data_IF_648960560019
#
_entry.id   IF_648960560019
#
_cell.length_a   1.000
_cell.length_b   1.000
_cell.length_c   1.000
_cell.angle_alpha   90.00
_cell.angle_beta   90.00
_cell.angle_gamma   90.00
#
_symmetry.space_group_name_H-M   'P 1'
#
loop_
_entity.id
_entity.type
_entity.pdbx_description
1 polymer ?
#
# COMPACT_ATOMS: atom_id res chain seq x y z
N UNK A 1 -32.06 14.53 13.07
CA UNK A 1 -32.74 15.61 12.47
C UNK A 1 -32.53 16.92 12.75
N UNK A 2 -32.59 18.04 11.61
CA UNK A 2 -32.00 19.11 11.29
C UNK A 2 -33.13 20.33 11.56
N UNK A 3 -32.85 21.45 11.70
CA UNK A 3 -34.10 23.07 11.20
C UNK A 3 -33.78 22.98 10.16
N UNK A 4 -34.55 22.76 8.70
CA UNK A 4 -34.66 23.30 7.68
C UNK A 4 -35.25 24.76 7.18
N UNK A 5 -34.83 25.06 6.52
CA UNK A 5 -35.09 26.58 5.67
C UNK A 5 -36.43 27.54 6.76
N UNK A 6 -37.51 26.40 6.69
CA UNK A 6 -39.03 26.51 6.85
C UNK A 6 -38.90 26.38 8.48
N UNK A 7 -37.78 26.54 9.07
CA UNK A 7 -37.82 26.18 10.77
C UNK A 7 -38.80 24.58 11.00
N UNK A 8 -39.04 23.92 9.80
CA UNK A 8 -39.34 22.67 10.56
C UNK A 8 -38.09 21.66 10.26
N UNK A 9 -38.30 19.86 11.24
CA UNK A 9 -37.49 19.07 11.46
C UNK A 9 -37.06 18.37 10.52
N UNK A 10 -36.51 18.37 9.86
CA UNK A 10 -36.26 17.07 8.47
C UNK A 10 -34.88 16.21 9.03
N UNK A 11 -34.97 15.33 8.36
CA UNK A 11 -34.62 13.74 8.79
C UNK A 11 -33.11 14.12 7.85
N UNK A 12 -31.83 13.77 8.24
CA UNK A 12 -30.87 13.53 7.51
C UNK A 12 -30.69 12.90 6.16
N UNK A 13 -30.09 13.36 5.39
CA UNK A 13 -29.92 12.30 4.35
C UNK A 13 -29.78 11.27 4.55
N UNK A 14 -30.43 10.40 3.77
CA UNK A 14 -30.19 8.40 3.92
C UNK A 14 -28.13 8.53 3.48
N UNK A 15 -27.79 9.29 3.15
CA UNK A 15 -25.99 8.86 2.44
C UNK A 15 -25.49 8.98 3.55
N UNK A 16 -25.73 9.72 4.82
CA UNK A 16 -24.94 9.90 6.16
C UNK A 16 -25.33 8.60 6.97
N UNK A 17 -26.39 7.81 6.63
CA UNK A 17 -27.16 7.25 7.74
C UNK A 17 -27.31 7.43 9.09
N UNK A 18 -28.13 8.71 8.95
CA UNK A 18 -28.50 9.74 9.60
C UNK A 18 -27.63 10.34 10.27
N UNK A 19 -26.50 10.20 10.38
CA UNK A 19 -25.24 10.93 11.29
C UNK A 19 -25.29 12.71 10.80
N UNK A 20 -26.03 13.36 11.13
CA UNK A 20 -25.89 15.29 11.00
C UNK A 20 -26.13 15.72 12.06
N UNK A 21 -25.10 16.62 12.45
CA UNK A 21 -24.98 17.71 13.26
C UNK A 21 -26.56 18.03 12.55
N UNK A 22 -27.06 18.30 14.42
CA UNK A 22 -28.71 18.57 14.97
C UNK A 22 -29.46 19.66 14.62
N UNK A 23 -28.53 20.71 14.65
CA UNK A 23 -27.93 22.56 14.46
C UNK A 23 -28.86 22.80 12.77
N UNK A 24 -27.70 22.40 11.84
CA UNK A 24 -27.27 22.94 10.55
C UNK A 24 -27.21 21.93 9.32
N UNK A 25 -27.66 20.33 9.60
CA UNK A 25 -27.72 19.46 9.04
C UNK A 25 -26.76 18.48 8.03
N UNK A 26 -25.31 19.25 8.78
CA UNK A 26 -23.88 19.32 8.43
C UNK A 26 -24.07 17.13 8.85
N UNK A 27 -23.35 16.87 7.68
CA UNK A 27 -23.04 15.16 7.77
C UNK A 27 -21.48 15.59 8.84
N UNK A 28 -21.71 14.65 9.78
CA UNK A 28 -20.68 13.96 11.16
C UNK A 28 -20.27 12.87 10.62
N UNK A 29 -20.75 12.24 9.65
CA UNK A 29 -19.94 10.65 9.36
C UNK A 29 -20.79 10.49 7.88
N UNK A 30 -20.95 9.11 7.85
CA UNK A 30 -20.78 7.97 6.62
C UNK A 30 -21.63 6.61 6.62
N UNK A 31 -21.92 6.25 6.07
CA UNK A 31 -22.18 4.33 5.81
C UNK A 31 -20.97 4.33 6.17
N UNK A 32 -20.84 2.62 6.69
CA UNK A 32 -19.38 2.46 6.50
C UNK A 32 -18.80 1.89 5.01
N UNK A 33 -17.47 2.59 5.16
CA UNK A 33 -16.48 2.28 4.00
C UNK A 33 -17.01 3.17 2.87
N UNK A 34 -18.01 4.14 2.96
CA UNK A 34 -17.72 5.82 2.12
C UNK A 34 -17.39 6.88 3.05
N UNK A 35 -16.80 7.64 1.85
CA UNK A 35 -15.79 9.02 2.42
C UNK A 35 -16.55 10.30 2.33
N UNK A 36 -16.22 11.41 2.75
CA UNK A 36 -16.56 12.58 2.67
C UNK A 36 -16.19 13.12 0.79
N UNK A 37 -17.28 13.84 0.34
CA UNK A 37 -17.07 14.41 -0.86
C UNK A 37 -16.21 15.34 -0.56
N UNK A 38 -15.90 16.24 -1.40
CA UNK A 38 -14.68 17.52 -1.44
C UNK A 38 -15.85 18.54 -2.40
N UNK A 39 -16.06 19.02 -1.34
CA UNK A 39 -16.25 19.54 -0.14
C UNK A 39 -16.93 18.82 0.79
N UNK A 40 -16.23 18.57 2.12
CA UNK A 40 -16.75 17.93 3.22
C UNK A 40 -18.22 17.91 4.15
N UNK A 41 -18.37 17.15 4.30
CA UNK A 41 -19.84 17.32 5.75
C UNK A 41 -21.28 17.85 4.41
N UNK A 42 -21.17 17.51 3.18
CA UNK A 42 -22.22 17.41 1.98
C UNK A 42 -22.65 16.52 1.79
N UNK A 43 -22.15 15.35 1.35
CA UNK A 43 -22.54 14.21 0.82
C UNK A 43 -21.28 12.94 1.02
N UNK A 44 -21.37 11.64 1.05
CA UNK A 44 -20.54 10.64 0.97
C UNK A 44 -20.96 10.13 -0.33
N UNK A 45 -19.46 9.71 -0.58
CA UNK A 45 -19.55 8.69 -2.11
C UNK A 45 -18.92 7.40 -1.15
N UNK A 46 -19.17 6.52 -1.90
CA UNK A 46 -18.89 5.11 -2.02
C UNK A 46 -16.86 4.67 -1.73
N UNK A 47 -16.22 4.18 -1.26
CA UNK A 47 -15.09 4.17 -1.23
C UNK A 47 -14.55 3.93 -2.77
N UNK A 48 -15.21 2.72 -2.99
CA UNK A 48 -14.81 2.37 -4.93
C UNK A 48 -14.38 3.48 -5.84
N UNK A 49 -15.90 4.72 -5.38
CA UNK A 49 -15.69 6.01 -6.52
C UNK A 49 -15.10 7.08 -6.05
N UNK A 50 -14.30 7.05 -4.83
CA UNK A 50 -13.57 8.08 -4.41
C UNK A 50 -11.96 7.55 -4.93
N UNK A 51 -11.58 6.14 -5.12
CA UNK A 51 -10.63 5.50 -5.69
C UNK A 51 -10.96 3.57 -5.50
N UNK A 52 -10.69 4.17 -7.40
CA UNK A 52 -10.96 2.62 -7.74
C UNK A 52 -10.57 1.37 -7.21
N UNK A 53 -9.14 1.96 -6.89
CA UNK A 53 -7.52 0.73 -6.44
C UNK A 53 -8.55 0.28 -4.75
N UNK A 54 -8.93 1.20 -4.12
CA UNK A 54 -9.08 1.05 -2.73
C UNK A 54 -10.39 0.22 -2.53
N UNK A 55 -9.45 -0.64 -1.37
CA UNK A 55 -10.83 -1.76 -0.39
C UNK A 55 -11.34 -1.00 0.52
N UNK A 56 -10.61 -0.71 1.35
CA UNK A 56 -11.39 0.14 2.79
C UNK A 56 -10.64 1.59 2.40
N UNK A 57 -11.43 2.79 2.94
CA UNK A 57 -11.26 3.47 3.12
C UNK A 57 -11.26 3.64 4.58
N UNK A 58 -10.92 5.42 4.97
CA UNK A 58 -10.45 5.63 6.27
C UNK A 58 -11.65 5.56 7.57
N UNK A 59 -11.92 4.95 8.40
CA UNK A 59 -12.96 5.23 9.12
C UNK A 59 -13.38 6.24 9.64
N UNK A 60 -12.62 7.23 9.86
CA UNK A 60 -12.87 8.53 9.90
C UNK A 60 -14.06 9.76 9.04
N UNK A 61 -14.29 8.50 7.91
CA UNK A 61 -14.82 9.04 6.65
C UNK A 61 -13.91 10.03 5.71
N UNK A 62 -12.43 10.41 6.19
CA UNK A 62 -11.94 11.64 5.21
C UNK A 62 -11.30 10.71 3.88
N UNK A 63 -11.19 11.04 3.44
CA UNK A 63 -10.51 11.02 1.45
C UNK A 63 -9.46 10.40 1.89
N UNK A 64 -9.57 9.32 2.62
CA UNK A 64 -8.10 8.39 2.31
C UNK A 64 -8.44 7.07 2.24
N UNK A 65 -8.09 6.10 1.48
CA UNK A 65 -7.73 5.04 1.32
C UNK A 65 -7.00 4.09 2.58
N UNK A 66 -7.25 3.33 3.65
CA UNK A 66 -6.90 2.70 4.47
C UNK A 66 -5.84 1.20 3.76
N UNK A 67 -6.84 0.72 3.35
CA UNK A 67 -6.23 -0.86 2.33
C UNK A 67 -6.78 -0.79 0.83
N UNK A 68 -5.73 -0.35 0.19
CA UNK A 68 -5.77 -1.06 -1.41
C UNK A 68 -5.67 -2.22 -1.71
N UNK A 69 -6.17 -2.91 -3.17
CA UNK A 69 -6.39 -3.91 -4.03
C UNK A 69 -5.17 -4.54 -3.98
N UNK A 70 -4.52 -5.61 -4.45
CA UNK A 70 -3.37 -6.74 -4.24
C UNK A 70 -3.01 -5.63 -5.60
N UNK A 71 -1.40 -5.72 -5.34
CA UNK A 71 -0.77 -4.72 -6.47
C UNK A 71 -0.62 -3.13 -6.48
N UNK A 72 -1.06 -2.67 -5.45
CA UNK A 72 -1.09 -1.52 -4.67
C UNK A 72 -1.43 -0.88 -3.26
N UNK A 73 -0.43 0.24 -2.61
CA UNK A 73 -0.76 0.53 -1.58
C UNK A 73 -1.29 1.92 -1.07
N UNK A 74 -1.37 2.06 0.17
CA UNK A 74 -2.05 3.91 0.16
C UNK A 74 -0.88 4.47 0.44
N UNK A 75 -0.64 5.93 -0.18
CA UNK A 75 -0.13 6.98 -0.47
C UNK A 75 -0.97 7.84 0.39
N UNK A 76 0.11 7.73 2.22
CA UNK A 76 -0.18 8.95 2.68
C UNK A 76 -0.17 9.75 2.55
N UNK A 77 0.11 10.64 1.37
CA UNK A 77 0.57 12.04 1.86
C UNK A 77 -0.71 12.59 0.90
N UNK A 78 -1.30 11.64 -0.46
CA UNK A 78 -2.75 11.68 -1.53
C UNK A 78 -3.59 11.17 -0.99
N UNK A 79 -3.20 9.97 0.34
CA UNK A 79 -4.70 9.14 0.69
C UNK A 79 -5.18 8.58 -0.45
N UNK A 80 -4.17 7.94 -1.40
CA UNK A 80 -4.86 6.97 -2.82
C UNK A 80 -4.33 6.32 -2.53
N UNK A 81 -4.38 5.38 -3.35
CA UNK A 81 -3.96 3.57 -3.65
C UNK A 81 -2.86 4.22 -4.93
N UNK A 82 -1.48 3.98 -4.58
CA UNK A 82 -0.59 3.78 -5.89
C UNK A 82 -0.20 2.22 -6.12
N UNK A 83 0.85 2.17 -7.05
CA UNK A 83 1.09 0.90 -7.54
C UNK A 83 2.30 0.24 -7.13
N UNK A 84 2.39 -0.71 -6.81
CA UNK A 84 3.71 -1.19 -6.08
C UNK A 84 4.77 -0.95 -6.95
N UNK A 85 4.64 -0.70 -8.29
CA UNK A 85 5.55 -0.58 -9.24
C UNK A 85 6.49 0.71 -9.30
N UNK A 86 6.13 1.74 -8.06
CA UNK A 86 6.70 2.75 -8.01
C UNK A 86 7.46 2.65 -6.87
N UNK A 87 7.64 1.46 -6.16
CA UNK A 87 8.27 1.04 -5.14
C UNK A 87 9.64 0.44 -5.74
N UNK A 88 10.91 1.61 -6.06
CA UNK A 88 11.72 0.95 -6.44
C UNK A 88 12.27 -0.82 -6.24
N UNK A 89 12.56 -1.06 -8.05
CA UNK A 89 12.87 -3.10 -7.32
C UNK A 89 11.21 -3.54 -7.18
N UNK A 90 10.52 -3.25 -6.72
CA UNK A 90 9.53 -4.21 -6.23
C UNK A 90 8.74 -4.83 -7.17
N UNK A 91 8.32 -6.02 -6.44
CA UNK A 91 7.04 -7.05 -7.55
C UNK A 91 6.10 -6.68 -6.95
N UNK A 92 6.04 -7.36 -5.46
CA UNK A 92 4.54 -6.96 -4.59
C UNK A 92 4.74 -6.32 -3.51
N UNK A 93 3.89 -5.25 -3.18
CA UNK A 93 3.90 -4.20 -1.90
C UNK A 93 2.38 -4.56 -0.95
N UNK A 94 2.73 -4.30 -0.13
CA UNK A 94 1.89 -4.10 1.36
C UNK A 94 0.48 -3.93 0.79
N UNK A 95 -0.89 -3.94 1.26
CA UNK A 95 -1.72 -3.20 0.40
C UNK A 95 -2.02 -2.32 1.41
N UNK A 96 -1.58 -1.99 2.46
CA UNK A 96 -2.04 -1.09 3.95
C UNK A 96 -0.99 -0.59 4.05
N UNK A 97 0.27 -0.51 3.75
CA UNK A 97 1.59 0.49 3.85
C UNK A 97 2.39 -0.02 2.95
N UNK A 98 2.92 1.56 2.47
CA UNK A 98 4.21 1.67 2.04
C UNK A 98 5.60 0.75 1.74
N UNK A 99 5.09 -0.77 1.73
CA UNK A 99 6.14 -1.64 1.70
C UNK A 99 6.48 -2.70 0.78
N UNK A 100 7.38 -2.73 0.22
CA UNK A 100 8.00 -4.51 -0.51
C UNK A 100 7.71 -5.27 0.26
N UNK A 101 7.58 -6.29 -0.38
CA UNK A 101 7.07 -7.90 0.17
C UNK A 101 8.03 -8.37 -0.66
N UNK A 102 8.53 -8.56 -2.07
CA UNK A 102 9.12 -9.62 -2.73
C UNK A 102 9.95 -8.29 -3.85
N UNK A 103 11.25 -8.39 -3.73
CA UNK A 103 11.92 -7.58 -4.88
C UNK A 103 12.27 -8.45 -6.43
N UNK A 104 12.81 -7.39 -7.73
CA UNK A 104 12.98 -8.25 -8.68
C UNK A 104 14.55 -8.61 -8.14
N UNK A 105 14.87 -9.62 -8.77
CA UNK A 105 16.29 -9.96 -8.91
C UNK A 105 17.18 -8.90 -9.54
N UNK A 106 18.15 -8.97 -8.82
CA UNK A 106 19.30 -9.45 -7.86
C UNK A 106 18.80 -9.18 -6.04
N UNK A 107 17.27 -8.25 -6.37
CA UNK A 107 17.17 -6.90 -4.89
C UNK A 107 16.51 -8.40 -3.73
N UNK A 108 17.06 -8.13 -2.31
CA UNK A 108 16.28 -8.79 -1.34
C UNK A 108 15.57 -7.52 -0.73
N UNK A 109 14.70 -8.05 -0.28
CA UNK A 109 14.05 -7.29 0.84
C UNK A 109 14.44 -6.86 2.07
N UNK A 110 14.52 -5.54 2.76
CA UNK A 110 14.82 -4.89 3.68
C UNK A 110 14.05 -3.72 3.92
N UNK A 111 13.65 -4.04 5.41
CA UNK A 111 12.97 -2.27 5.74
C UNK A 111 11.60 -2.06 5.16
N UNK A 112 11.29 -3.02 4.02
CA UNK A 112 9.99 -2.50 3.28
C UNK A 112 10.53 -1.50 1.77
N UNK A 113 11.92 -1.66 1.55
CA UNK A 113 12.59 -1.74 0.43
C UNK A 113 13.34 -2.83 0.09
N UNK A 114 13.86 -2.40 -0.65
CA UNK A 114 15.00 -3.78 -1.75
C UNK A 114 16.16 -3.17 -1.92
N UNK A 115 17.16 -4.13 -1.61
CA UNK A 115 18.81 -4.17 -1.33
C UNK A 115 19.38 -4.59 -2.25
N UNK A 116 20.64 -4.39 -2.23
CA UNK A 116 21.30 -5.49 -3.17
C UNK A 116 22.19 -6.09 -2.08
N UNK A 117 22.89 -7.52 -2.34
CA UNK A 117 23.38 -8.43 -1.41
C UNK A 117 25.21 -7.39 -1.06
N UNK A 118 25.33 -7.92 -0.12
CA UNK A 118 27.10 -7.43 -0.35
C UNK A 118 27.66 -8.22 -1.35
N UNK A 119 28.82 -7.71 -1.84
CA UNK A 119 30.06 -8.57 -2.61
C UNK A 119 30.33 -9.55 -1.84
N UNK A 120 30.58 -10.87 -2.83
CA UNK A 120 30.88 -12.33 -2.41
C UNK A 120 29.29 -13.05 -2.29
N UNK A 121 27.97 -12.42 -1.93
CA UNK A 121 27.17 -12.95 -1.81
C UNK A 121 26.12 -12.78 -2.99
N UNK A 122 24.74 -13.38 -3.15
CA UNK A 122 23.76 -13.39 -3.78
C UNK A 122 22.26 -13.86 -3.16
N UNK A 123 21.19 -13.44 -3.88
CA UNK A 123 20.04 -13.75 -3.18
C UNK A 123 19.71 -14.87 -3.36
N UNK A 124 20.28 -15.26 -2.14
CA UNK A 124 19.17 -16.42 -1.97
C UNK A 124 17.68 -17.15 -1.54
N UNK A 125 17.68 -16.28 -0.86
CA UNK A 125 15.63 -15.98 -0.76
C UNK A 125 15.27 -14.67 -0.43
N UNK A 126 13.98 -14.46 -0.78
CA UNK A 126 13.30 -13.06 -0.66
C UNK A 126 14.19 -12.25 0.35
N UNK A 127 14.80 -12.40 1.48
CA UNK A 127 14.94 -11.56 2.35
C UNK A 127 16.67 -12.12 3.07
N UNK A 128 16.90 -12.76 1.92
CA UNK A 128 18.24 -13.48 2.64
C UNK A 128 19.19 -13.41 1.76
N UNK A 129 20.82 -13.31 1.81
CA UNK A 129 21.83 -13.37 0.98
C UNK A 129 22.45 -14.30 1.43
N UNK A 130 23.37 -15.04 0.64
CA UNK A 130 24.40 -16.02 0.86
C UNK A 130 25.64 -16.03 0.27
N UNK A 131 26.67 -16.52 1.05
CA UNK A 131 27.83 -16.20 0.16
C UNK A 131 28.10 -17.25 -0.97
N UNK A 132 28.88 -16.89 -1.69
CA UNK A 132 28.51 -17.75 -2.97
C UNK A 132 29.11 -18.80 -3.34
N UNK A 133 30.74 -19.08 -2.73
CA UNK A 133 30.99 -20.79 -1.98
C UNK A 133 30.21 -21.43 -1.42
N UNK A 134 28.73 -21.15 -0.81
CA UNK A 134 28.01 -21.96 0.06
C UNK A 134 26.98 -22.71 -1.71
N UNK A 135 26.96 -22.19 -2.11
CA UNK A 135 26.07 -22.74 -3.63
C UNK A 135 27.06 -23.28 -4.50
N UNK A 136 28.34 -22.69 -4.86
CA UNK A 136 29.14 -22.97 -6.05
C UNK A 136 30.18 -22.99 -5.52
N UNK A 137 31.05 -24.47 -5.50
CA UNK A 137 32.43 -24.67 -4.68
C UNK A 137 33.61 -24.10 -5.56
N UNK A 138 34.41 -23.87 -4.78
CA UNK A 138 35.55 -23.28 -5.11
C UNK A 138 35.11 -21.35 -6.08
N UNK A 139 34.11 -20.57 -5.52
CA UNK A 139 33.37 -19.59 -5.67
C UNK A 139 33.89 -18.31 -5.31
N UNK A 140 34.39 -17.72 -5.40
CA UNK A 140 34.77 -16.20 -4.70
C UNK A 140 33.65 -14.80 -4.89
N UNK A 141 32.93 -14.65 -6.33
CA UNK A 141 32.27 -13.96 -6.28
C UNK A 141 31.32 -14.49 -7.24
N UNK A 142 30.21 -13.81 -7.38
CA UNK A 142 28.94 -14.49 -8.24
C UNK A 142 27.68 -13.74 -8.01
N UNK A 143 27.16 -13.36 -9.52
CA UNK A 143 25.61 -12.76 -9.77
C UNK A 143 24.49 -13.64 -9.19
N UNK A 144 23.48 -12.82 -9.02
CA UNK A 144 22.03 -13.41 -8.50
C UNK A 144 21.68 -13.70 -10.20
N UNK A 145 21.56 -14.82 -10.58
CA UNK A 145 20.53 -15.09 -11.98
C UNK A 145 19.08 -15.16 -11.29
N UNK A 146 18.48 -15.70 -10.18
CA UNK A 146 17.38 -15.81 -9.87
C UNK A 146 17.24 -16.09 -9.00
N UNK A 147 16.41 -15.99 -7.45
CA UNK A 147 15.90 -16.29 -6.29
C UNK A 147 17.16 -18.04 -5.84
N UNK A 148 17.96 -17.65 -4.74
CA UNK A 148 18.52 -19.15 -4.75
C UNK A 148 19.40 -19.66 -5.81
N UNK A 149 19.87 -19.29 -7.11
CA UNK A 149 20.39 -19.42 -8.15
C UNK A 149 21.60 -18.24 -8.11
N UNK A 150 22.85 -18.56 -7.96
CA UNK A 150 24.02 -17.79 -8.81
C UNK A 150 24.77 -18.11 -9.80
N UNK A 151 25.73 -17.35 -9.97
CA UNK A 151 26.27 -17.65 -11.55
C UNK A 151 27.96 -17.31 -10.76
N UNK A 152 28.65 -18.20 -11.09
CA UNK A 152 30.20 -17.60 -10.49
C UNK A 152 30.63 -16.54 -11.32
N UNK A 153 31.74 -16.00 -11.15
CA UNK A 153 32.06 -14.47 -11.92
C UNK A 153 33.70 -14.98 -11.36
N UNK A 154 33.94 -15.08 -10.33
CA UNK A 154 35.97 -15.18 -10.09
C UNK A 154 35.35 -16.42 -9.05
N UNK A 155 36.48 -17.65 -9.38
CA UNK A 155 36.93 -18.66 -9.01
C UNK A 155 37.98 -18.07 -8.11
N UNK A 156 38.04 -19.30 -6.49
CA UNK A 156 39.20 -19.50 -5.53
C UNK A 156 39.85 -20.13 -6.22
N UNK A 157 41.29 -20.03 -6.22
CA UNK A 157 42.33 -20.96 -6.70
C UNK A 157 42.43 -22.02 -5.26
N UNK A 158 42.69 -23.15 -5.44
CA UNK A 158 43.17 -24.50 -4.67
C UNK A 158 43.92 -23.94 -3.41
#
# INVERSE_FOLDING_TARGET
>A
MYPNTSKTCTRCDASCNGQCNTSNGVFTGCTTNNVFTDTPGKACVACKSFDTNCFTCSPDFSRKCKVCVIGFYPDDVFGKCVACATITNCNTCSSDTQKCLTCKDPFIQKSGGCEICPIEEFKFSETTCSKCYNTIDNCNTCDTIAVGKARCNVCISP
#
